data_IF_785174540256
#
_entry.id   IF_785174540256
#
_cell.length_a   1.000
_cell.length_b   1.000
_cell.length_c   1.000
_cell.angle_alpha   90.00
_cell.angle_beta   90.00
_cell.angle_gamma   90.00
#
_symmetry.space_group_name_H-M   'P 1'
#
loop_
_entity.id
_entity.type
_entity.pdbx_description
1 polymer ?
#
# COMPACT_ATOMS: atom_id res chain seq x y z
N UNK A 1 -16.99 -11.45 10.42
CA UNK A 1 -17.77 -11.61 10.78
C UNK A 1 -18.69 -10.26 10.07
N UNK A 2 -19.76 -9.99 10.70
CA UNK A 2 -20.99 -9.18 10.61
C UNK A 2 -20.69 -8.02 11.68
N UNK A 3 -20.40 -6.79 11.48
CA UNK A 3 -20.02 -5.92 12.86
C UNK A 3 -21.67 -5.47 13.32
N UNK A 4 -22.12 -4.44 14.36
CA UNK A 4 -22.89 -4.68 14.99
C UNK A 4 -23.97 -3.94 13.60
N UNK A 5 -23.70 -3.55 12.60
CA UNK A 5 -24.64 -2.52 11.63
C UNK A 5 -24.62 -3.51 10.35
N UNK A 6 -24.71 -4.91 10.50
CA UNK A 6 -24.73 -5.75 9.47
C UNK A 6 -23.83 -5.48 8.41
N UNK A 7 -22.86 -4.87 8.50
CA UNK A 7 -21.67 -5.23 7.18
C UNK A 7 -20.59 -6.06 7.43
N UNK A 8 -20.21 -6.96 6.15
CA UNK A 8 -19.27 -8.34 6.28
C UNK A 8 -18.07 -7.19 6.41
N UNK A 9 -17.17 -7.60 7.57
CA UNK A 9 -16.05 -7.44 8.20
C UNK A 9 -15.04 -8.25 7.16
N UNK A 10 -13.67 -7.65 6.38
CA UNK A 10 -12.65 -8.28 6.11
C UNK A 10 -11.99 -8.70 6.89
N UNK A 11 -11.98 -9.98 7.10
CA UNK A 11 -10.38 -10.40 8.19
C UNK A 11 -9.61 -11.36 7.80
N UNK A 12 -8.47 -11.52 8.25
CA UNK A 12 -7.32 -12.10 7.82
C UNK A 12 -7.25 -12.55 6.40
N UNK A 13 -7.47 -11.39 5.85
CA UNK A 13 -7.43 -11.20 4.05
C UNK A 13 -5.61 -10.58 3.83
N UNK A 14 -4.64 -11.29 2.99
CA UNK A 14 -4.34 -10.14 2.26
C UNK A 14 -4.28 -9.63 0.87
N UNK A 15 -4.29 -7.91 1.20
CA UNK A 15 -4.72 -7.06 0.31
C UNK A 15 -3.31 -6.23 -0.59
N UNK A 16 -3.41 -6.49 -1.99
CA UNK A 16 -2.58 -6.24 -2.48
C UNK A 16 -2.81 -4.87 -2.95
N UNK A 17 -2.03 -4.08 -2.90
CA UNK A 17 -2.48 -2.23 -3.67
C UNK A 17 -1.27 -2.64 -4.53
N UNK A 18 -1.33 -1.89 -6.11
CA UNK A 18 -1.16 -1.44 -7.07
C UNK A 18 -1.10 -0.53 -7.42
N UNK A 19 0.52 0.56 -6.93
CA UNK A 19 0.02 1.75 -7.50
C UNK A 19 1.36 2.32 -8.36
N UNK A 20 0.87 2.70 -9.96
CA UNK A 20 2.31 3.21 -10.31
C UNK A 20 2.72 4.76 -9.37
N UNK A 21 3.19 4.85 -8.65
CA UNK A 21 3.58 5.85 -7.74
C UNK A 21 5.10 5.69 -7.27
N UNK A 22 5.83 6.66 -7.90
CA UNK A 22 7.27 6.96 -7.71
C UNK A 22 7.83 8.54 -7.62
N UNK A 23 6.92 9.46 -6.86
CA UNK A 23 7.10 10.30 -6.67
C UNK A 23 8.11 10.79 -6.05
N UNK A 24 8.78 11.86 -5.87
CA UNK A 24 10.15 11.98 -4.85
C UNK A 24 8.98 12.26 -3.37
N UNK A 25 8.10 12.61 -2.84
CA UNK A 25 7.64 12.85 -1.64
C UNK A 25 6.39 12.08 -0.97
N UNK A 26 5.95 11.46 -0.25
CA UNK A 26 5.28 10.20 0.41
C UNK A 26 3.65 11.19 -0.32
N UNK A 27 3.70 12.82 0.03
CA UNK A 27 2.26 13.47 -0.36
C UNK A 27 0.99 12.72 0.77
N UNK A 28 -0.18 13.26 0.15
CA UNK A 28 -1.44 12.65 1.16
C UNK A 28 -1.59 10.90 0.57
N UNK A 29 -0.80 10.47 -0.54
CA UNK A 29 -1.10 9.49 -0.74
C UNK A 29 -0.62 7.82 -0.31
N UNK A 30 0.45 8.13 -0.13
CA UNK A 30 1.29 7.18 0.57
C UNK A 30 0.62 7.51 2.13
N UNK A 31 0.67 8.50 2.67
CA UNK A 31 -0.48 8.50 3.95
C UNK A 31 -1.39 8.36 4.31
N UNK A 32 -2.56 8.31 3.09
CA UNK A 32 -3.49 7.65 3.18
C UNK A 32 -3.48 6.07 3.03
N UNK A 33 -2.19 5.43 2.65
CA UNK A 33 -2.19 4.08 2.61
C UNK A 33 -1.68 3.38 3.97
N UNK A 34 -0.90 4.26 4.56
CA UNK A 34 -0.26 3.82 5.96
C UNK A 34 -2.23 3.89 6.70
N UNK A 35 -2.37 4.63 6.86
CA UNK A 35 -3.44 5.23 7.47
C UNK A 35 -4.87 3.87 7.48
N UNK A 36 -4.52 3.52 6.07
CA UNK A 36 -5.95 2.91 5.88
C UNK A 36 -5.44 0.98 6.54
N UNK A 37 -4.13 1.12 5.81
CA UNK A 37 -3.47 -0.42 6.73
C UNK A 37 -3.21 -0.56 8.62
N UNK A 38 -3.18 0.74 8.78
CA UNK A 38 -3.66 0.33 10.39
C UNK A 38 -5.04 0.28 10.81
N UNK A 39 -5.96 0.96 9.61
CA UNK A 39 -7.62 0.48 10.37
C UNK A 39 -8.01 -1.22 9.99
N UNK A 40 -7.20 -1.72 9.16
CA UNK A 40 -7.79 -2.81 8.27
C UNK A 40 -7.03 -3.83 9.12
N UNK A 41 -5.99 -3.69 9.46
CA UNK A 41 -5.30 -4.54 10.63
C UNK A 41 -5.63 -4.29 12.10
N UNK A 42 -6.40 -3.32 12.08
CA UNK A 42 -7.06 -3.45 13.61
C UNK A 42 -8.51 -4.20 13.43
N UNK A 43 -9.73 -3.92 12.59
CA UNK A 43 -10.67 -4.14 12.49
C UNK A 43 -10.95 -5.51 11.75
N UNK A 44 -10.03 -6.44 11.47
CA UNK A 44 -9.67 -7.39 11.14
C UNK A 44 -8.45 -8.26 11.24
N UNK A 45 -7.75 -7.95 11.66
CA UNK A 45 -5.91 -8.70 11.41
C UNK A 45 -5.47 -9.07 10.14
N UNK A 46 -6.13 -7.91 9.11
CA UNK A 46 -5.65 -7.96 7.85
C UNK A 46 -4.03 -7.73 7.58
N UNK A 47 -3.53 -8.33 6.20
CA UNK A 47 -2.13 -7.67 6.16
C UNK A 47 -2.08 -7.27 4.45
N UNK A 48 -0.94 -6.20 4.87
CA UNK A 48 -1.18 -5.39 2.93
C UNK A 48 0.66 -6.07 2.17
N UNK A 49 0.57 -6.03 1.03
CA UNK A 49 1.10 -6.05 0.01
C UNK A 49 1.56 -4.99 -1.04
N UNK A 50 2.27 -4.10 -1.13
CA UNK A 50 2.33 -3.25 -1.64
C UNK A 50 3.05 -3.54 -3.38
N UNK A 51 2.56 -3.22 -4.02
CA UNK A 51 3.23 -3.75 -5.36
C UNK A 51 3.49 -1.91 -6.01
N UNK A 52 4.89 -1.04 -6.05
CA UNK A 52 5.27 -0.53 -6.83
C UNK A 52 5.93 -0.51 -8.19
N UNK A 53 6.28 0.98 -8.76
CA UNK A 53 7.34 0.87 -10.21
C UNK A 53 8.44 0.52 -9.55
N UNK A 54 9.71 0.06 -10.13
CA UNK A 54 11.04 0.14 -9.66
C UNK A 54 11.98 1.20 -9.64
N UNK A 55 11.16 2.22 -10.41
CA UNK A 55 11.43 3.70 -10.08
C UNK A 55 11.43 4.12 -8.56
N UNK A 56 10.65 4.01 -7.71
CA UNK A 56 10.31 4.18 -6.41
C UNK A 56 11.53 3.48 -5.62
N UNK A 57 12.40 2.49 -6.24
CA UNK A 57 13.30 2.44 -5.26
C UNK A 57 14.90 3.17 -5.20
N UNK A 58 14.81 4.43 -6.04
CA UNK A 58 15.14 5.75 -5.67
C UNK A 58 15.14 6.76 -4.57
N UNK A 59 13.59 6.22 -4.22
CA UNK A 59 12.94 7.64 -3.79
C UNK A 59 13.59 7.39 -2.45
N UNK A 60 13.74 8.62 -1.22
CA UNK A 60 13.81 8.47 -0.26
C UNK A 60 12.99 8.10 0.80
N UNK A 61 11.91 8.51 0.81
CA UNK A 61 10.46 7.58 1.51
C UNK A 61 10.20 6.12 1.44
N UNK A 62 10.68 5.42 0.43
CA UNK A 62 10.41 4.15 0.71
C UNK A 62 11.50 3.48 1.38
N UNK A 63 12.71 3.59 1.73
CA UNK A 63 13.58 3.29 2.35
C UNK A 63 13.05 2.76 4.28
N UNK A 64 12.39 3.69 4.35
CA UNK A 64 11.56 3.69 5.62
C UNK A 64 10.14 2.85 5.43
N UNK A 65 9.56 2.59 4.61
CA UNK A 65 8.33 2.30 3.94
C UNK A 65 8.33 0.79 3.92
N UNK A 66 9.56 0.29 3.33
CA UNK A 66 9.88 -1.39 3.08
C UNK A 66 10.31 -2.08 4.09
N UNK A 67 11.21 -1.26 5.32
CA UNK A 67 11.30 -1.71 6.54
C UNK A 67 10.39 -2.38 8.10
N UNK A 68 8.83 -1.83 7.29
CA UNK A 68 7.89 -1.90 7.84
C UNK A 68 6.75 -3.04 7.19
N UNK A 69 7.01 -3.21 6.02
CA UNK A 69 6.09 -4.13 4.79
C UNK A 69 6.40 -4.68 3.83
N UNK A 70 5.42 -5.46 3.10
CA UNK A 70 5.78 -6.72 1.99
C UNK A 70 5.82 -5.44 0.97
N UNK A 71 6.99 -5.15 0.41
CA UNK A 71 6.85 -4.38 -0.52
C UNK A 71 7.58 -5.11 -2.08
N UNK A 72 6.94 -5.29 -3.09
CA UNK A 72 7.37 -5.67 -4.22
C UNK A 72 7.69 -4.45 -5.24
N UNK A 73 8.69 -4.49 -6.26
CA UNK A 73 8.55 -3.86 -6.88
C UNK A 73 8.80 -4.77 -8.59
N UNK A 74 8.35 -3.57 -9.47
CA UNK A 74 7.81 -4.21 -11.10
C UNK A 74 8.39 -3.43 -12.09
N UNK A 75 8.56 -3.73 -13.02
CA UNK A 75 9.23 -2.58 -14.29
C UNK A 75 7.17 -2.24 -14.16
N UNK A 76 7.94 -0.20 -14.22
CA UNK A 76 6.83 0.19 -14.50
C UNK A 76 6.68 0.19 -16.01
N UNK A 77 5.07 -0.05 -16.18
CA UNK A 77 4.39 -0.12 -17.09
C UNK A 77 4.66 0.76 -18.29
N UNK A 78 5.32 0.62 -19.49
CA UNK A 78 6.27 1.52 -20.30
C UNK A 78 5.06 1.93 -21.12
N UNK A 79 4.78 3.59 -20.49
CA UNK A 79 4.67 4.86 -21.50
C UNK A 79 4.85 6.02 -20.64
N UNK A 80 6.27 6.45 -20.91
CA UNK A 80 6.54 7.89 -20.97
C UNK A 80 5.30 8.81 -21.25
N UNK A 81 4.46 8.73 -20.63
CA UNK A 81 3.53 10.02 -21.50
C UNK A 81 4.24 11.64 -21.54
N UNK A 82 4.97 11.90 -22.18
CA UNK A 82 5.96 13.13 -22.64
C UNK A 82 4.71 13.83 -23.09
#
# INVERSE_FOLDING_TARGET
>A
MVNGKGEIIMENQTILHIANYAAPYKGNFIASLETLEKQLKLNGNNRMVYVFPEECKSVKWIDSFIKKRNVVFVPSPIKKYF
#
